data_IF_332236553529
#
_entry.id   IF_332236553529
#
_cell.length_a   1.000
_cell.length_b   1.000
_cell.length_c   1.000
_cell.angle_alpha   90.00
_cell.angle_beta   90.00
_cell.angle_gamma   90.00
#
_symmetry.space_group_name_H-M   'P 1'
#
loop_
_entity.id
_entity.type
_entity.pdbx_description
1 polymer ?
#
# COMPACT_ATOMS: atom_id res chain seq x y z
N UNK A 1 -7.39 -4.41 -1.03
CA UNK A 1 -7.03 -6.33 -1.11
C UNK A 1 -6.23 -6.02 -0.22
N UNK A 2 -6.61 -7.28 0.93
CA UNK A 2 -5.14 -7.83 1.71
C UNK A 2 -4.21 -8.78 0.98
N UNK A 3 -3.22 -8.17 0.73
CA UNK A 3 -1.61 -8.96 0.19
C UNK A 3 -1.09 -9.11 1.15
N UNK A 4 -0.57 -10.32 1.87
CA UNK A 4 0.23 -10.73 2.09
C UNK A 4 1.53 -11.08 1.96
N UNK A 5 1.79 -11.05 0.04
CA UNK A 5 2.87 -11.66 -0.69
C UNK A 5 3.10 -9.83 -0.67
N UNK A 6 2.72 -8.84 -0.22
CA UNK A 6 3.41 -7.34 -0.42
C UNK A 6 3.86 -6.69 0.72
N UNK A 7 5.21 -6.59 1.17
CA UNK A 7 6.06 -6.36 2.00
C UNK A 7 5.80 -5.28 2.71
N UNK A 8 4.95 -4.37 1.99
CA UNK A 8 5.49 -2.82 2.23
C UNK A 8 4.00 -2.49 3.00
N UNK A 9 3.62 -1.30 3.44
CA UNK A 9 2.28 -0.36 4.17
C UNK A 9 1.40 -0.28 3.15
N UNK A 10 1.42 0.22 2.18
CA UNK A 10 0.54 0.21 1.17
C UNK A 10 0.81 0.65 -0.63
N UNK A 11 0.09 0.15 -1.22
CA UNK A 11 0.34 -0.06 -2.79
C UNK A 11 -0.96 0.52 -3.28
N UNK A 12 -1.26 1.74 -4.30
CA UNK A 12 -2.14 2.03 -4.56
C UNK A 12 -1.63 2.53 -6.17
N UNK A 13 -3.07 2.83 -6.83
CA UNK A 13 -2.55 3.18 -8.23
C UNK A 13 -2.13 4.95 -8.38
N UNK A 14 -1.27 5.13 -9.67
CA UNK A 14 -0.85 6.18 -9.78
C UNK A 14 -1.36 7.26 -9.28
N UNK A 15 -2.39 7.03 -10.17
CA UNK A 15 -3.64 8.22 -11.08
C UNK A 15 -4.27 8.58 -9.33
N UNK A 16 -4.82 7.78 -8.28
CA UNK A 16 -5.28 7.72 -7.39
C UNK A 16 -4.36 8.56 -6.52
N UNK A 17 -3.08 8.33 -6.01
CA UNK A 17 -2.06 9.54 -5.53
C UNK A 17 -2.21 10.68 -6.06
N UNK A 18 -2.24 10.90 -7.02
CA UNK A 18 -2.51 12.04 -7.80
C UNK A 18 -3.62 13.22 -7.25
N UNK A 19 -4.77 12.45 -6.90
CA UNK A 19 -5.64 13.28 -6.04
C UNK A 19 -6.14 13.33 -4.74
N UNK A 20 -5.07 12.73 -4.11
CA UNK A 20 -4.89 12.84 -2.79
C UNK A 20 -3.55 13.86 -2.10
N UNK A 21 -3.00 14.58 -2.86
CA UNK A 21 -1.99 15.62 -2.40
C UNK A 21 -1.11 14.99 -1.65
N UNK A 22 -0.47 13.81 -1.73
CA UNK A 22 0.32 13.09 -0.64
C UNK A 22 1.77 13.58 -1.27
N UNK A 23 2.76 13.63 -0.37
CA UNK A 23 3.93 14.45 -0.83
C UNK A 23 5.28 13.26 -1.34
N UNK A 24 5.46 13.38 -2.46
CA UNK A 24 6.45 12.59 -3.13
C UNK A 24 7.12 12.29 -2.15
N UNK A 25 8.32 11.48 -1.76
CA UNK A 25 9.51 10.87 -0.94
C UNK A 25 10.38 10.51 -1.66
N UNK A 26 9.96 9.24 -2.59
CA UNK A 26 11.37 8.69 -2.98
C UNK A 26 11.03 7.88 -4.47
N UNK A 27 11.92 7.22 -5.23
CA UNK A 27 11.49 5.90 -5.91
C UNK A 27 12.09 4.73 -5.57
N UNK A 28 11.44 3.54 -5.72
CA UNK A 28 12.10 2.21 -5.69
C UNK A 28 11.88 1.37 -6.63
N UNK A 29 12.78 0.30 -7.48
CA UNK A 29 12.79 -0.75 -8.07
C UNK A 29 12.66 -1.98 -7.36
N UNK A 30 11.70 -2.23 -7.36
CA UNK A 30 11.12 -3.94 -6.78
C UNK A 30 10.51 -4.51 -7.61
N UNK A 31 10.74 -6.19 -7.52
CA UNK A 31 10.48 -7.37 -7.99
C UNK A 31 9.06 -7.88 -7.91
N UNK A 32 8.89 -7.89 -8.62
CA UNK A 32 6.43 -7.93 -8.53
C UNK A 32 6.74 -9.31 -9.26
N UNK A 33 5.42 -9.54 -9.46
CA UNK A 33 5.31 -10.71 -9.93
C UNK A 33 5.36 -11.08 -11.81
N UNK A 34 5.34 -9.44 -12.24
CA UNK A 34 5.22 -9.58 -13.55
C UNK A 34 6.53 -9.47 -13.98
N UNK A 35 7.83 -9.01 -13.00
CA UNK A 35 9.04 -8.70 -13.15
C UNK A 35 9.62 -7.17 -12.10
N UNK A 36 10.95 -6.86 -12.60
CA UNK A 36 11.13 -5.38 -12.35
C UNK A 36 10.14 -4.80 -12.82
N UNK A 37 10.02 -3.69 -11.63
CA UNK A 37 8.99 -2.77 -11.73
C UNK A 37 9.67 -1.40 -10.90
N UNK A 38 9.22 -0.49 -11.32
CA UNK A 38 9.89 1.05 -10.46
C UNK A 38 8.08 1.45 -9.68
N UNK A 39 8.18 1.96 -8.41
CA UNK A 39 7.33 2.50 -7.86
C UNK A 39 7.75 3.81 -7.16
N UNK A 40 6.90 4.89 -7.61
CA UNK A 40 6.98 6.28 -6.44
C UNK A 40 6.72 5.91 -5.61
N UNK A 41 7.31 6.49 -4.24
CA UNK A 41 7.00 6.44 -3.30
C UNK A 41 6.38 7.74 -2.68
N UNK A 42 5.40 7.79 -1.99
CA UNK A 42 5.12 8.83 -1.30
C UNK A 42 4.66 8.98 0.04
N UNK A 43 4.51 9.82 1.43
CA UNK A 43 4.10 9.93 2.52
C UNK A 43 2.72 9.96 2.16
N UNK A 44 1.61 8.93 2.78
CA UNK A 44 0.86 8.84 2.87
C UNK A 44 0.07 8.80 4.26
N UNK A 45 -1.10 9.69 3.85
CA UNK A 45 -1.54 9.38 5.61
C UNK A 45 -2.97 8.76 5.30
N UNK A 46 -2.96 7.19 6.41
CA UNK A 46 -3.98 6.03 6.49
C UNK A 46 -4.25 6.28 8.12
N UNK A 47 -5.93 6.41 7.64
CA UNK A 47 -6.56 6.01 8.95
C UNK A 47 -6.85 4.68 9.46
N UNK A 48 -6.78 3.83 9.86
CA UNK A 48 -6.86 2.86 10.53
C UNK A 48 -7.88 2.76 12.17
N UNK A 49 -9.12 2.17 12.21
CA UNK A 49 -9.62 2.30 13.43
C UNK A 49 -9.17 3.62 14.43
N UNK A 50 -9.31 4.82 13.90
CA UNK A 50 -9.52 6.06 14.31
C UNK A 50 -8.17 6.40 14.23
N UNK A 51 -7.08 5.49 14.33
CA UNK A 51 -5.39 5.81 14.10
C UNK A 51 -5.14 6.51 12.90
N UNK A 52 -4.61 7.54 12.64
CA UNK A 52 -3.72 8.26 11.88
C UNK A 52 -2.04 7.88 11.71
N UNK A 53 -1.98 7.51 10.60
CA UNK A 53 -0.44 6.93 10.20
C UNK A 53 0.22 7.57 9.27
N UNK A 54 1.26 8.38 8.89
CA UNK A 54 2.30 8.79 8.11
C UNK A 54 2.89 7.33 7.63
N UNK A 55 2.74 7.06 6.45
CA UNK A 55 3.52 5.83 5.64
C UNK A 55 4.06 6.17 4.57
N UNK A 56 4.69 5.37 4.46
CA UNK A 56 5.99 5.06 2.56
C UNK A 56 4.58 4.14 2.06
N UNK A 57 3.94 5.10 0.71
CA UNK A 57 2.57 3.99 0.05
C UNK A 57 3.28 4.78 -1.58
N UNK A 58 3.34 2.93 -1.94
CA UNK A 58 4.13 2.68 -3.25
C UNK A 58 3.16 3.06 -4.49
N UNK A 59 2.83 3.83 -5.07
CA UNK A 59 2.24 4.18 -6.26
C UNK A 59 2.94 3.52 -7.52
N UNK A 60 1.88 2.96 -8.45
CA UNK A 60 2.63 1.88 -10.18
C UNK A 60 1.34 2.21 -10.76
N UNK A 61 1.76 2.26 -11.98
CA UNK A 61 0.37 2.29 -13.05
C UNK A 61 -0.38 1.21 -13.21
N UNK A 62 0.03 -0.21 -12.86
CA UNK A 62 -0.59 -1.40 -13.10
C UNK A 62 -1.06 -1.71 -12.04
N UNK A 63 -1.14 -1.00 -10.75
CA UNK A 63 -1.97 -1.46 -9.39
C UNK A 63 -3.59 -1.42 -9.54
N UNK A 64 -4.57 -2.36 -9.73
CA UNK A 64 -5.84 -2.20 -9.98
C UNK A 64 -6.78 -1.91 -8.80
N UNK A 65 -6.60 -2.30 -7.92
CA UNK A 65 -6.61 -1.99 -6.45
C UNK A 65 -5.95 -2.10 -5.41
N UNK A 66 -6.35 -0.94 -4.43
CA UNK A 66 -5.28 -0.33 -3.16
C UNK A 66 -5.02 -1.97 -2.14
N UNK A 67 -3.64 -2.46 -2.48
CA UNK A 67 -2.93 -3.56 -1.63
C UNK A 67 -2.15 -3.23 -0.24
N UNK A 68 -3.26 -3.37 0.75
CA UNK A 68 -2.66 -3.09 2.03
C UNK A 68 -1.72 -4.44 2.54
N UNK A 69 -0.73 -4.45 2.62
CA UNK A 69 1.04 -5.43 3.03
C UNK A 69 0.94 -5.52 4.32
N UNK A 70 1.88 -6.29 4.54
CA UNK A 70 2.06 -7.63 5.45
C UNK A 70 2.60 -6.57 6.27
N UNK A 71 3.36 -5.18 5.94
CA UNK A 71 4.15 -4.21 6.86
C UNK A 71 2.71 -4.01 8.29
N UNK A 72 1.99 -3.90 8.01
CA UNK A 72 0.54 -3.34 8.94
C UNK A 72 1.05 -4.89 10.05
N UNK A 73 1.05 -5.80 9.88
CA UNK A 73 1.37 -6.74 11.09
C UNK A 73 2.53 -6.60 12.32
N UNK A 74 2.90 -5.27 11.64
CA UNK A 74 4.21 -4.79 13.05
C UNK A 74 3.07 -3.94 13.89
N UNK A 75 1.77 -3.44 13.86
CA UNK A 75 1.85 -2.29 13.85
C UNK A 75 0.10 -3.13 14.87
N UNK A 76 -0.17 -3.74 13.74
CA UNK A 76 -1.62 -4.59 14.53
C UNK A 76 -1.46 -6.30 14.03
N UNK A 77 -2.30 -6.87 15.12
CA UNK A 77 -2.66 -8.15 14.53
C UNK A 77 -4.19 -8.08 13.53
N UNK A 78 -3.87 -8.21 12.58
CA UNK A 78 -4.65 -8.48 11.00
C UNK A 78 -5.78 -10.44 11.30
N UNK A 79 -7.00 -9.95 11.71
CA UNK A 79 -7.42 -11.30 11.58
C UNK A 79 -8.38 -11.12 10.35
N UNK A 80 -8.25 -12.19 9.42
CA UNK A 80 -9.17 -12.67 8.33
C UNK A 80 -9.90 -13.15 8.78
N UNK A 81 -11.31 -13.27 8.83
CA UNK A 81 -12.50 -13.93 8.82
C UNK A 81 -13.67 -13.46 7.62
N UNK A 82 -13.66 -15.11 7.56
CA UNK A 82 -14.52 -15.21 6.56
C UNK A 82 -16.30 -15.35 6.63
N UNK A 83 -16.87 -14.42 6.13
CA UNK A 83 -17.92 -14.81 6.84
C UNK A 83 -18.79 -16.05 5.73
N UNK A 84 -19.18 -17.09 6.91
CA UNK A 84 -20.28 -17.62 6.17
C UNK A 84 -21.38 -17.59 5.39
N UNK A 85 -21.84 -17.41 4.36
CA UNK A 85 -23.42 -16.93 3.65
C UNK A 85 -24.48 -17.78 4.35
#
# INVERSE_FOLDING_TARGET
MLDTGFTEFLAINKQDVEGLNWAYFDQEEMLTARGLANFDIYLGKVLINELEFEVPVFAGDDIQEILIGSQWLKEFDLMVRYRQE
#
